data_IF_721460665548
#
_entry.id   IF_721460665548
#
_cell.length_a   1.000
_cell.length_b   1.000
_cell.length_c   1.000
_cell.angle_alpha   90.00
_cell.angle_beta   90.00
_cell.angle_gamma   90.00
#
_symmetry.space_group_name_H-M   'P 1'
#
loop_
_entity.id
_entity.type
_entity.pdbx_description
1 polymer ?
#
# COMPACT_ATOMS: atom_id res chain seq x y z
N UNK A 1 32.24 5.35 -9.81
CA UNK A 1 30.91 5.79 -10.41
C UNK A 1 29.56 5.18 -9.97
N UNK A 2 28.82 5.59 -9.54
CA UNK A 2 27.82 4.84 -8.55
C UNK A 2 26.69 5.06 -10.06
N UNK A 3 26.24 4.26 -10.55
CA UNK A 3 24.88 4.19 -11.57
C UNK A 3 23.93 3.31 -10.69
N UNK A 4 23.56 4.71 -10.45
CA UNK A 4 22.24 4.56 -9.33
C UNK A 4 21.10 4.30 -10.92
N UNK A 5 20.80 2.56 -11.07
CA UNK A 5 19.91 2.48 -11.79
C UNK A 5 18.66 2.88 -11.22
N UNK A 6 18.24 3.56 -12.46
CA UNK A 6 16.13 3.84 -12.18
C UNK A 6 15.59 2.63 -12.48
N UNK A 7 15.72 2.38 -11.28
CA UNK A 7 14.23 1.19 -11.55
C UNK A 7 13.41 1.39 -11.38
N UNK A 8 12.59 1.65 -12.80
CA UNK A 8 11.25 2.42 -12.45
C UNK A 8 10.21 1.09 -11.68
N UNK A 9 9.90 1.17 -10.83
CA UNK A 9 9.02 0.84 -9.90
C UNK A 9 7.73 1.15 -10.15
N UNK A 10 6.99 -0.30 -11.08
CA UNK A 10 5.82 -0.15 -11.98
C UNK A 10 5.17 -0.16 -10.74
N UNK A 11 4.05 0.92 -10.20
CA UNK A 11 3.15 0.80 -9.68
C UNK A 11 1.57 0.37 -9.99
N UNK A 12 1.29 -0.38 -9.14
CA UNK A 12 0.15 -1.26 -9.37
C UNK A 12 -1.05 -0.94 -8.77
N UNK A 13 -2.58 -0.57 -9.10
CA UNK A 13 -3.27 -0.48 -8.54
C UNK A 13 -3.79 -1.14 -7.27
N UNK A 14 -4.05 -0.72 -6.12
CA UNK A 14 -4.50 -1.92 -4.94
C UNK A 14 -6.19 -2.27 -4.59
N UNK A 15 -6.44 -3.18 -4.51
CA UNK A 15 -7.85 -3.49 -4.25
C UNK A 15 -7.66 -3.41 -2.28
N UNK A 16 -8.68 -2.33 -2.05
CA UNK A 16 -8.78 -1.58 -0.58
C UNK A 16 -10.43 -1.97 -0.39
N UNK A 17 -10.37 -2.88 0.85
CA UNK A 17 -11.50 -3.13 1.68
C UNK A 17 -11.39 -2.60 3.01
N UNK A 18 -12.24 -2.00 3.68
CA UNK A 18 -12.73 -1.57 5.54
C UNK A 18 -13.98 -3.12 6.02
N UNK A 19 -13.34 -3.58 6.79
CA UNK A 19 -13.68 -4.79 7.82
C UNK A 19 -13.71 -4.14 8.95
N UNK A 20 -14.58 -4.12 9.63
CA UNK A 20 -14.00 -3.72 11.16
C UNK A 20 -13.13 -2.74 12.16
N UNK A 21 -13.16 -2.05 11.28
CA UNK A 21 -11.72 -0.83 11.48
C UNK A 21 -11.06 -1.47 11.01
N UNK A 22 -10.74 -2.22 10.46
CA UNK A 22 -9.16 -2.78 9.62
C UNK A 22 -9.44 -3.04 7.94
N UNK A 23 -8.54 -2.25 7.38
CA UNK A 23 -8.12 -1.90 5.93
C UNK A 23 -7.47 -3.10 5.62
N UNK A 24 -7.99 -3.79 4.50
CA UNK A 24 -7.33 -5.29 4.10
C UNK A 24 -6.37 -4.35 2.46
N UNK A 25 -5.27 -4.58 2.60
CA UNK A 25 -4.70 -4.06 1.16
C UNK A 25 -4.19 -5.18 0.43
N UNK A 26 -4.83 -5.59 -0.26
CA UNK A 26 -4.39 -6.82 -1.27
C UNK A 26 -3.31 -6.44 -2.33
N UNK A 27 -2.15 -6.93 -2.08
CA UNK A 27 -0.95 -7.08 -3.39
C UNK A 27 -0.60 -7.61 -3.91
N UNK A 28 -1.57 -8.91 -4.37
CA UNK A 28 -1.47 -9.78 -5.14
C UNK A 28 0.19 -10.71 -4.82
N UNK A 29 1.33 -10.19 -4.04
CA UNK A 29 2.31 -10.93 -4.01
C UNK A 29 2.50 -11.16 -2.58
N UNK A 30 2.61 -12.55 -1.84
CA UNK A 30 2.81 -12.71 -0.92
C UNK A 30 4.48 -13.02 -0.10
N UNK A 31 4.35 -12.42 1.20
CA UNK A 31 5.51 -12.16 1.83
C UNK A 31 6.86 -11.37 1.23
N UNK A 32 6.09 -10.35 0.53
CA UNK A 32 7.01 -9.62 -0.01
C UNK A 32 6.97 -8.15 0.71
N UNK A 33 7.84 -7.57 0.10
CA UNK A 33 8.25 -6.10 0.96
C UNK A 33 7.49 -5.49 -0.12
N UNK A 34 6.88 -4.31 0.12
CA UNK A 34 5.69 -3.32 -0.94
C UNK A 34 5.64 -1.88 0.36
N UNK A 35 5.41 -1.47 -1.21
CA UNK A 35 5.28 0.34 -1.00
C UNK A 35 4.08 0.61 -1.31
N UNK A 36 3.06 1.28 -0.43
CA UNK A 36 1.90 1.93 -0.73
C UNK A 36 2.12 3.29 -0.87
N UNK A 37 1.07 3.76 -1.74
CA UNK A 37 1.15 5.07 -2.12
C UNK A 37 -0.20 5.41 -2.49
N UNK A 38 -0.08 7.05 -1.92
CA UNK A 38 -1.61 7.51 -2.42
C UNK A 38 -1.54 8.97 -3.31
N UNK A 39 -1.89 9.68 -4.63
CA UNK A 39 -1.43 10.52 -5.16
C UNK A 39 -0.11 10.28 -5.14
N UNK A 40 0.81 9.06 -5.48
CA UNK A 40 2.04 9.10 -5.75
C UNK A 40 2.99 9.42 -4.84
N UNK A 41 2.56 9.44 -3.37
CA UNK A 41 3.37 9.65 -2.13
C UNK A 41 3.22 8.35 -1.61
N UNK A 42 4.15 8.04 -0.97
CA UNK A 42 4.44 6.71 -0.07
C UNK A 42 3.81 7.31 1.35
N UNK A 43 2.89 5.84 1.77
CA UNK A 43 1.81 6.02 2.92
C UNK A 43 2.12 5.29 3.52
N UNK A 44 2.72 3.95 3.21
CA UNK A 44 3.39 2.92 4.30
C UNK A 44 4.23 2.21 3.54
N UNK A 45 5.19 1.56 4.57
CA UNK A 45 6.10 0.57 3.91
C UNK A 45 5.73 -0.59 4.89
N UNK A 46 5.57 -1.70 4.45
CA UNK A 46 5.27 -3.08 4.83
C UNK A 46 5.80 -4.39 4.43
N UNK A 47 5.37 -5.24 4.58
CA UNK A 47 5.31 -6.34 4.59
C UNK A 47 4.35 -7.52 3.97
N UNK A 48 3.85 -7.87 2.77
CA UNK A 48 2.24 -8.58 2.54
C UNK A 48 2.83 -9.82 3.40
N UNK A 49 0.99 -10.45 3.79
CA UNK A 49 1.57 -11.63 4.63
C UNK A 49 1.60 -12.90 3.28
N UNK A 50 1.05 -13.97 3.94
CA UNK A 50 1.08 -15.06 3.25
C UNK A 50 0.10 -15.63 2.04
N UNK A 51 -0.66 -14.69 2.27
CA UNK A 51 -2.07 -14.49 1.45
C UNK A 51 -1.72 -13.15 -0.11
N UNK A 52 -0.66 -12.22 0.56
CA UNK A 52 -0.86 -10.70 0.03
C UNK A 52 -1.53 -9.87 0.81
N UNK A 53 -2.02 -10.06 1.50
CA UNK A 53 -2.51 -9.13 2.15
C UNK A 53 -1.76 -8.39 3.21
N UNK A 54 -1.82 -6.99 3.41
CA UNK A 54 -1.41 -5.94 4.51
C UNK A 54 -2.79 -5.52 4.90
N UNK A 55 -2.68 -5.69 6.58
CA UNK A 55 -3.75 -5.03 7.31
C UNK A 55 -3.12 -4.05 8.24
N UNK A 56 -4.41 -2.99 7.73
CA UNK A 56 -4.34 -1.84 8.74
C UNK A 56 -5.33 -1.16 9.61
N UNK A 57 -4.87 -0.78 10.69
CA UNK A 57 -5.70 -0.63 11.55
C UNK A 57 -6.26 0.96 11.19
N UNK A 58 -7.28 1.56 11.27
CA UNK A 58 -7.67 2.96 11.48
C UNK A 58 -6.98 3.22 12.74
N UNK A 59 -7.38 3.25 13.80
CA UNK A 59 -6.80 3.96 14.91
C UNK A 59 -5.37 4.54 14.66
N UNK A 60 -4.81 4.11 13.80
CA UNK A 60 -3.13 4.68 13.73
C UNK A 60 -3.36 5.68 12.37
N UNK A 61 -2.20 7.32 12.85
CA UNK A 61 -2.55 8.08 11.64
C UNK A 61 -2.42 7.67 10.32
N UNK A 62 -1.70 6.51 9.53
CA UNK A 62 -1.68 5.94 8.64
C UNK A 62 -3.12 4.98 8.25
N UNK A 63 -3.32 4.35 9.13
CA UNK A 63 -4.84 3.91 8.62
C UNK A 63 -6.16 4.76 8.42
N UNK A 64 -6.13 6.01 9.26
CA UNK A 64 -7.08 7.22 9.02
C UNK A 64 -6.70 7.65 8.16
N UNK A 65 -5.64 8.03 7.60
CA UNK A 65 -5.10 8.42 6.51
C UNK A 65 -5.58 7.90 5.16
N UNK A 66 -5.14 6.22 5.13
CA UNK A 66 -5.80 5.81 4.37
C UNK A 66 -7.59 5.27 3.66
N UNK A 67 -7.84 5.32 5.10
CA UNK A 67 -9.83 5.60 4.93
C UNK A 67 -10.42 6.44 4.44
N UNK A 68 -9.14 7.94 4.80
CA UNK A 68 -9.51 9.04 3.88
C UNK A 68 -9.87 8.99 2.61
N UNK A 69 -8.85 8.83 2.20
CA UNK A 69 -8.07 8.78 0.71
C UNK A 69 -9.62 7.92 0.07
N UNK A 70 -9.45 6.34 0.44
CA UNK A 70 -10.60 5.63 0.23
C UNK A 70 -11.84 6.74 0.05
N UNK A 71 -12.69 7.21 0.88
CA UNK A 71 -13.69 7.49 0.91
C UNK A 71 -13.61 8.80 -0.24
N UNK A 72 -12.05 9.50 -0.35
CA UNK A 72 -12.28 10.59 -1.80
C UNK A 72 -12.60 9.97 -2.46
N UNK A 73 -12.02 8.57 -3.00
CA UNK A 73 -11.92 7.96 -4.23
C UNK A 73 -10.92 8.22 -4.74
N UNK A 74 -9.69 8.21 -4.43
CA UNK A 74 -8.15 8.28 -4.41
C UNK A 74 -7.64 7.15 -4.65
N UNK A 75 -7.13 6.91 -5.70
CA UNK A 75 -6.04 5.48 -6.00
C UNK A 75 -5.19 4.92 -5.10
N UNK A 76 -5.35 3.86 -4.77
CA UNK A 76 -4.20 3.23 -4.02
C UNK A 76 -3.60 2.17 -4.49
N UNK A 77 -2.32 2.94 -4.99
CA UNK A 77 -1.13 2.09 -5.33
C UNK A 77 -0.18 1.31 -4.58
N UNK A 78 0.57 0.26 -4.95
CA UNK A 78 1.50 -0.45 -4.46
C UNK A 78 2.64 -0.45 -5.65
N UNK A 79 4.10 -0.52 -4.91
CA UNK A 79 5.13 -0.85 -5.50
C UNK A 79 6.05 -1.77 -4.93
N UNK A 80 6.88 -2.87 -5.45
CA UNK A 80 7.95 -3.80 -4.96
C UNK A 80 9.18 -3.36 -5.08
N UNK A 81 10.13 -2.96 -4.36
CA UNK A 81 11.63 -2.84 -4.61
C UNK A 81 12.10 -4.34 -4.90
#
# INVERSE_FOLDING_TARGET
>A
MWKRLYQTEEKHNVSALLKNKIIYLDTGRKNTSVNFYIDDIIVLQAISSNKGIVRVKIDGGTGSTINRAMKAGKSIKCSFP
#
